data_IF_609365032110
#
_entry.id   IF_609365032110
#
_cell.length_a   1.000
_cell.length_b   1.000
_cell.length_c   1.000
_cell.angle_alpha   90.00
_cell.angle_beta   90.00
_cell.angle_gamma   90.00
#
_symmetry.space_group_name_H-M   'P 1'
#
loop_
_entity.id
_entity.type
_entity.pdbx_description
1 polymer ?
#
# COMPACT_ATOMS: atom_id res chain seq x y z
N UNK A 1 11.40 29.76 -22.12
CA UNK A 1 10.75 28.38 -21.84
C UNK A 1 11.71 27.49 -21.48
N UNK A 2 13.51 28.12 -21.40
CA UNK A 2 14.08 27.14 -20.34
C UNK A 2 13.70 27.27 -19.23
N UNK A 3 13.43 28.15 -18.31
CA UNK A 3 13.71 28.28 -16.74
C UNK A 3 12.11 27.76 -16.54
N UNK A 4 10.87 27.10 -17.17
CA UNK A 4 9.97 26.79 -17.35
C UNK A 4 10.61 25.32 -17.25
N UNK A 5 11.44 24.37 -18.04
CA UNK A 5 11.90 23.32 -18.52
C UNK A 5 12.66 22.67 -17.16
N UNK A 6 13.54 23.62 -16.50
CA UNK A 6 14.23 23.71 -15.45
C UNK A 6 13.28 23.70 -14.24
N UNK A 7 12.63 24.55 -13.96
CA UNK A 7 11.55 24.38 -12.88
C UNK A 7 11.00 22.76 -13.28
N UNK A 8 10.37 22.78 -14.05
CA UNK A 8 9.51 20.90 -13.88
C UNK A 8 9.97 19.97 -13.68
N UNK A 9 11.64 20.04 -14.20
CA UNK A 9 12.58 18.85 -14.04
C UNK A 9 13.15 18.91 -12.45
N UNK A 10 13.51 19.65 -12.18
CA UNK A 10 13.96 20.02 -10.59
C UNK A 10 12.38 19.67 -9.56
N UNK A 11 11.28 20.21 -9.74
CA UNK A 11 9.88 19.79 -9.05
C UNK A 11 9.55 18.77 -9.35
N UNK A 12 9.61 17.84 -10.46
CA UNK A 12 9.47 16.44 -10.79
C UNK A 12 10.05 15.98 -10.10
N UNK A 13 11.57 16.09 -10.03
CA UNK A 13 12.59 14.87 -8.69
C UNK A 13 12.86 15.22 -7.47
N UNK A 14 12.84 16.48 -7.00
CA UNK A 14 12.01 16.96 -5.58
C UNK A 14 10.79 16.40 -5.08
N UNK A 15 9.57 16.13 -6.18
CA UNK A 15 8.34 15.99 -5.51
C UNK A 15 8.37 14.79 -5.44
N UNK A 16 9.64 13.92 -6.59
CA UNK A 16 9.87 12.45 -6.02
C UNK A 16 10.25 11.89 -5.04
N UNK A 17 11.19 12.70 -4.81
CA UNK A 17 11.85 12.28 -3.47
C UNK A 17 11.43 12.48 -2.10
N UNK A 18 10.24 13.99 -2.03
CA UNK A 18 9.72 14.54 -0.83
C UNK A 18 8.36 13.34 -0.80
N UNK A 19 7.89 12.63 -1.80
CA UNK A 19 7.01 11.64 -1.94
C UNK A 19 7.58 10.14 -1.61
N UNK A 20 9.28 9.83 -1.43
CA UNK A 20 9.45 8.64 -0.50
C UNK A 20 9.93 9.30 0.97
N UNK A 21 10.13 10.72 0.83
CA UNK A 21 10.93 11.09 2.40
C UNK A 21 11.15 12.96 2.38
N UNK A 22 9.93 13.55 3.12
CA UNK A 22 9.40 14.53 3.08
C UNK A 22 10.70 15.58 3.56
N UNK A 23 10.67 15.17 4.99
CA UNK A 23 11.87 15.90 5.92
C UNK A 23 13.15 15.96 5.57
N UNK A 24 13.92 14.56 4.79
CA UNK A 24 15.15 14.00 4.66
C UNK A 24 15.04 14.92 3.24
N UNK A 25 13.98 15.64 2.71
CA UNK A 25 14.03 16.12 1.54
C UNK A 25 14.27 17.30 1.21
N UNK A 26 14.05 17.93 2.84
CA UNK A 26 14.04 19.86 3.10
C UNK A 26 15.54 19.61 3.15
N UNK A 27 16.03 18.72 4.47
CA UNK A 27 16.89 18.47 4.97
C UNK A 27 18.32 18.96 4.11
N UNK A 28 18.17 17.36 2.64
CA UNK A 28 18.65 17.28 2.10
C UNK A 28 19.39 18.74 1.51
N UNK A 29 18.55 19.67 0.71
CA UNK A 29 18.67 20.29 -0.01
C UNK A 29 18.75 21.21 0.91
N UNK A 30 18.38 21.54 2.01
CA UNK A 30 19.24 22.50 2.75
C UNK A 30 21.05 22.17 2.68
N UNK A 31 21.19 21.21 3.22
CA UNK A 31 22.63 20.72 3.36
C UNK A 31 23.11 21.01 2.20
N UNK A 32 22.81 20.48 1.25
CA UNK A 32 23.43 21.05 -0.38
C UNK A 32 23.49 22.21 -0.49
N UNK A 33 22.89 23.25 -0.36
CA UNK A 33 22.75 24.94 0.16
C UNK A 33 23.91 25.42 0.84
N UNK A 34 24.16 24.83 1.73
CA UNK A 34 25.30 25.50 2.33
C UNK A 34 26.59 24.82 1.82
N UNK A 35 26.92 23.52 1.55
CA UNK A 35 28.08 22.60 1.19
C UNK A 35 28.40 22.96 -0.06
N UNK A 36 27.65 23.53 -1.02
CA UNK A 36 27.86 23.65 -2.95
C UNK A 36 27.92 25.15 -3.02
N UNK A 37 29.54 25.65 -3.14
CA UNK A 37 28.91 26.69 -3.87
C UNK A 37 27.79 27.65 -4.74
N UNK A 38 27.49 28.75 -4.58
CA UNK A 38 26.86 29.02 -5.96
C UNK A 38 27.50 28.94 -7.14
N UNK A 39 28.70 28.90 -7.38
CA UNK A 39 29.39 29.62 -8.25
C UNK A 39 29.90 28.26 -8.95
N UNK A 40 29.38 27.11 -7.90
CA UNK A 40 29.82 25.24 -8.80
C UNK A 40 29.37 24.98 -10.69
N UNK A 41 30.60 24.51 -11.27
CA UNK A 41 30.23 24.71 -12.43
C UNK A 41 28.67 23.65 -13.07
N UNK A 42 28.57 24.18 -14.24
CA UNK A 42 27.19 23.66 -15.11
C UNK A 42 25.51 23.54 -14.44
N UNK A 43 25.40 22.51 -14.39
CA UNK A 43 24.23 22.17 -14.10
C UNK A 43 24.13 22.37 -12.62
N UNK A 44 24.71 22.49 -12.22
CA UNK A 44 24.67 22.50 -10.50
C UNK A 44 24.46 23.40 -9.65
N UNK A 45 25.17 24.76 -10.36
CA UNK A 45 24.99 26.24 -10.24
C UNK A 45 23.80 26.58 -10.34
N UNK A 46 22.86 26.11 -11.41
CA UNK A 46 21.26 26.61 -11.80
C UNK A 46 20.60 25.39 -10.73
N UNK A 47 20.58 24.64 -10.35
CA UNK A 47 19.90 24.02 -9.48
C UNK A 47 20.06 24.74 -7.94
N UNK A 48 21.27 24.87 -7.59
CA UNK A 48 21.56 25.14 -6.53
C UNK A 48 20.90 26.78 -6.41
N UNK A 49 21.13 27.98 -7.02
CA UNK A 49 20.47 29.04 -7.07
C UNK A 49 18.61 29.16 -6.94
N UNK A 50 18.18 27.74 -7.72
CA UNK A 50 16.71 27.67 -7.78
C UNK A 50 15.96 27.17 -6.07
N UNK A 51 17.05 26.85 -5.12
CA UNK A 51 16.98 25.70 -4.17
C UNK A 51 16.68 27.30 -3.12
N UNK A 52 15.48 27.52 -2.34
CA UNK A 52 15.30 28.60 -1.60
C UNK A 52 16.09 28.59 -0.32
N UNK A 53 16.63 30.08 -0.29
CA UNK A 53 17.47 29.93 0.88
C UNK A 53 16.99 30.15 2.47
N UNK A 54 15.89 30.10 2.34
CA UNK A 54 15.16 29.16 3.93
C UNK A 54 14.97 27.57 4.32
N UNK A 55 15.58 27.11 3.02
CA UNK A 55 15.87 25.74 3.06
C UNK A 55 16.76 25.80 3.91
N UNK A 56 17.94 26.53 3.70
CA UNK A 56 19.46 26.43 4.75
C UNK A 56 19.16 27.48 5.68
N UNK A 57 18.24 27.39 6.50
CA UNK A 57 18.28 28.35 7.74
C UNK A 57 18.42 27.14 8.83
N UNK A 58 19.08 27.30 10.20
CA UNK A 58 19.68 26.42 11.05
C UNK A 58 18.38 26.27 11.75
N UNK A 59 16.93 26.63 12.36
CA UNK A 59 15.94 26.18 12.20
C UNK A 59 15.72 25.30 11.70
N UNK A 60 15.44 25.65 10.35
CA UNK A 60 14.94 24.32 9.26
C UNK A 60 15.82 23.28 9.08
N UNK A 61 16.77 23.63 9.26
CA UNK A 61 17.76 22.24 9.29
C UNK A 61 18.03 21.52 10.76
N UNK A 62 17.73 22.16 11.61
CA UNK A 62 17.50 21.38 12.66
C UNK A 62 16.11 20.94 13.10
N UNK A 63 14.90 21.58 12.63
CA UNK A 63 13.85 20.52 12.96
C UNK A 63 13.50 19.57 11.57
N UNK A 64 14.33 19.93 10.25
CA UNK A 64 14.16 19.02 9.60
C UNK A 64 14.82 17.73 9.46
N UNK A 65 16.14 17.64 10.22
CA UNK A 65 17.12 16.90 10.62
C UNK A 65 16.74 16.02 11.63
N UNK A 66 16.04 16.48 12.56
CA UNK A 66 15.23 15.86 13.78
C UNK A 66 14.04 15.36 13.58
N UNK A 67 13.50 15.49 12.53
CA UNK A 67 11.93 14.61 11.61
C UNK A 67 12.64 13.67 10.78
N UNK A 68 13.70 14.04 9.74
CA UNK A 68 13.95 12.84 9.48
C UNK A 68 14.72 11.52 10.16
N UNK A 69 15.52 12.14 11.18
CA UNK A 69 16.17 10.96 11.62
C UNK A 69 14.77 10.01 12.54
N UNK A 70 13.64 10.77 13.03
CA UNK A 70 12.28 10.02 13.79
C UNK A 70 11.75 9.93 12.66
N UNK A 71 11.96 9.91 11.38
CA UNK A 71 11.18 9.30 10.23
C UNK A 71 11.90 7.69 9.71
N UNK A 72 13.22 7.89 9.68
CA UNK A 72 13.97 6.75 9.72
C UNK A 72 14.17 5.80 11.20
N UNK A 73 13.90 6.31 11.68
CA UNK A 73 13.27 4.93 13.19
C UNK A 73 12.18 4.80 13.34
N UNK A 74 10.92 5.81 12.88
CA UNK A 74 9.62 5.39 13.42
C UNK A 74 9.17 4.24 11.85
N UNK A 75 9.89 4.13 10.98
CA UNK A 75 9.95 3.16 10.32
C UNK A 75 10.36 1.97 10.60
N UNK A 76 11.01 1.46 11.52
CA UNK A 76 11.65 0.21 12.03
C UNK A 76 10.16 -0.29 13.22
N UNK A 77 9.85 0.96 13.62
CA UNK A 77 8.34 -0.48 14.28
C UNK A 77 7.38 -0.13 13.47
N UNK A 78 6.65 -1.81 13.12
CA UNK A 78 4.79 -1.29 12.54
C UNK A 78 4.21 -0.68 13.43
N UNK A 79 3.96 -0.73 14.63
CA UNK A 79 2.61 0.03 15.17
C UNK A 79 2.66 1.31 14.53
N UNK A 80 3.90 2.21 15.25
CA UNK A 80 4.28 3.72 14.71
C UNK A 80 3.69 4.33 13.38
N UNK A 81 4.68 2.64 12.28
CA UNK A 81 4.37 2.96 11.27
C UNK A 81 3.12 3.62 10.44
N UNK A 82 2.19 2.88 10.86
CA UNK A 82 0.83 3.13 10.50
C UNK A 82 0.00 4.25 10.74
N UNK A 83 0.29 4.97 11.68
CA UNK A 83 -0.19 6.29 12.21
C UNK A 83 1.10 7.34 11.35
N UNK A 84 1.76 7.02 11.62
CA UNK A 84 2.82 7.91 10.82
C UNK A 84 2.06 8.31 9.20
N UNK A 85 2.18 6.93 8.62
CA UNK A 85 1.86 7.05 7.01
C UNK A 85 0.38 8.12 7.13
N UNK A 86 -0.57 7.48 7.95
CA UNK A 86 -1.43 8.44 7.51
C UNK A 86 -0.87 10.36 7.29
N UNK A 87 -0.38 10.43 8.61
CA UNK A 87 -0.13 11.76 8.27
C UNK A 87 0.67 11.68 6.93
N UNK A 88 1.43 11.32 7.05
CA UNK A 88 2.29 11.63 5.75
C UNK A 88 2.05 11.33 4.41
N UNK A 89 0.39 10.86 4.35
CA UNK A 89 -0.51 11.15 2.89
C UNK A 89 -0.53 12.07 2.78
N UNK A 90 -1.03 12.95 3.54
CA UNK A 90 -1.25 14.50 3.15
C UNK A 90 0.07 15.33 3.33
N UNK A 91 1.38 15.42 4.02
CA UNK A 91 2.68 15.98 4.45
C UNK A 91 3.39 15.73 3.24
N UNK A 92 3.47 15.00 2.13
CA UNK A 92 4.16 14.43 0.97
C UNK A 92 3.94 15.42 -0.17
N UNK A 93 2.28 14.96 -0.60
CA UNK A 93 2.27 16.07 -1.62
C UNK A 93 2.44 17.31 -1.15
N UNK A 94 2.38 17.85 -0.30
CA UNK A 94 2.63 19.27 0.17
C UNK A 94 4.00 19.81 0.49
N UNK A 95 4.62 18.87 1.04
CA UNK A 95 6.29 19.70 0.89
C UNK A 95 6.54 19.32 -0.78
N UNK A 96 6.23 18.33 -1.32
CA UNK A 96 6.41 17.85 -3.29
C UNK A 96 5.91 19.49 -3.61
N UNK A 97 4.62 19.98 -3.34
CA UNK A 97 4.38 21.22 -3.67
C UNK A 97 4.74 22.52 -3.20
N UNK A 98 5.30 22.43 -2.27
CA UNK A 98 6.17 23.94 -1.54
C UNK A 98 7.02 23.93 -2.26
N UNK A 99 7.64 22.62 -2.35
CA UNK A 99 9.28 23.17 -2.88
C UNK A 99 9.55 23.38 -4.10
N UNK A 100 7.94 22.61 -5.33
CA UNK A 100 8.03 22.83 -6.65
C UNK A 100 7.72 24.32 -7.07
N UNK A 101 7.11 24.85 -5.79
CA UNK A 101 6.39 26.13 -6.15
C UNK A 101 7.36 27.06 -6.03
N UNK A 102 8.67 26.77 -5.21
CA UNK A 102 9.60 28.02 -4.56
C UNK A 102 10.71 27.70 -5.89
N UNK A 103 11.12 26.72 -6.22
CA UNK A 103 12.23 26.47 -7.64
C UNK A 103 11.74 27.47 -8.39
N UNK A 104 10.24 27.75 -9.15
CA UNK A 104 9.98 28.14 -9.72
C UNK A 104 9.90 29.87 -9.56
N UNK A 105 10.18 30.44 -8.49
CA UNK A 105 10.08 31.82 -8.07
C UNK A 105 10.71 32.84 -9.06
N UNK A 106 11.55 32.14 -9.38
CA UNK A 106 13.14 33.13 -10.05
C UNK A 106 12.10 33.34 -11.32
N UNK A 107 11.16 32.31 -11.85
CA UNK A 107 11.08 32.37 -13.22
C UNK A 107 9.28 32.42 -13.35
N UNK A 108 8.78 33.44 -12.45
CA UNK A 108 7.31 34.22 -12.45
C UNK A 108 6.48 33.09 -12.00
N UNK A 109 5.53 33.62 -11.99
CA UNK A 109 4.14 33.12 -11.47
C UNK A 109 3.37 31.82 -12.53
N UNK A 110 3.63 31.31 -13.91
CA UNK A 110 3.70 30.02 -14.31
C UNK A 110 3.96 29.05 -14.12
N UNK A 111 5.64 29.39 -13.44
CA UNK A 111 6.67 28.77 -13.31
C UNK A 111 6.99 28.13 -12.23
N UNK A 112 6.11 28.91 -11.30
CA UNK A 112 5.90 28.70 -9.44
C UNK A 112 4.15 27.62 -9.65
N UNK A 113 3.33 27.87 -10.39
CA UNK A 113 2.16 26.92 -10.38
C UNK A 113 2.27 25.92 -11.01
N UNK A 114 2.74 25.77 -11.69
CA UNK A 114 3.80 24.44 -12.72
C UNK A 114 4.82 23.68 -11.59
N UNK A 115 5.78 24.34 -11.34
CA UNK A 115 6.53 23.78 -10.04
C UNK A 115 5.71 22.81 -9.10
N UNK A 116 4.92 24.09 -8.52
CA UNK A 116 3.86 23.45 -7.62
C UNK A 116 3.08 22.36 -7.64
N UNK A 117 2.56 22.25 -9.10
CA UNK A 117 1.49 20.76 -9.43
C UNK A 117 2.29 19.81 -9.60
N UNK A 118 3.26 19.95 -10.48
CA UNK A 118 4.62 19.07 -10.83
C UNK A 118 5.16 18.43 -9.64
N UNK A 119 5.34 18.83 -8.24
CA UNK A 119 6.41 18.57 -7.50
C UNK A 119 5.08 17.49 -6.54
N UNK A 120 4.06 18.66 -6.41
CA UNK A 120 2.82 17.77 -5.97
C UNK A 120 2.08 16.07 -6.19
N UNK A 121 2.14 16.50 -7.59
CA UNK A 121 1.76 15.29 -8.16
C UNK A 121 2.50 13.83 -8.19
N UNK A 122 3.66 14.32 -8.21
CA UNK A 122 4.90 13.91 -8.46
C UNK A 122 5.05 12.90 -6.69
N UNK A 123 5.13 13.58 -5.80
CA UNK A 123 4.98 13.21 -4.60
C UNK A 123 4.01 12.53 -4.11
N UNK A 124 2.73 13.03 -4.75
CA UNK A 124 1.27 11.86 -4.78
C UNK A 124 1.56 10.74 -5.14
N UNK A 125 2.05 10.43 -6.57
CA UNK A 125 1.69 8.85 -6.86
C UNK A 125 3.26 8.00 -6.41
N UNK A 126 4.35 8.63 -6.26
CA UNK A 126 5.44 8.14 -5.90
C UNK A 126 4.69 7.65 -4.22
N UNK A 127 4.19 8.18 -3.34
CA UNK A 127 3.98 7.85 -2.47
C UNK A 127 2.63 6.91 -2.11
N UNK A 128 1.36 6.88 -3.41
CA UNK A 128 0.70 5.96 -3.50
C UNK A 128 1.03 4.68 -4.00
N UNK A 129 2.41 4.54 -4.35
CA UNK A 129 3.15 3.36 -4.60
C UNK A 129 3.39 2.62 -3.71
N UNK A 130 4.30 3.45 -2.89
CA UNK A 130 4.87 2.98 -1.20
C UNK A 130 3.39 2.68 -0.56
N UNK A 131 2.76 2.98 -0.49
CA UNK A 131 1.63 2.47 0.32
C UNK A 131 0.77 0.93 -0.85
N UNK A 132 1.03 1.02 -1.81
CA UNK A 132 0.32 0.02 -2.24
C UNK A 132 1.66 -1.51 -1.91
N UNK A 133 3.04 -1.02 -2.31
CA UNK A 133 3.56 -1.89 -1.43
C UNK A 133 3.85 -2.39 -0.23
N UNK A 134 3.89 -2.17 0.59
CA UNK A 134 3.35 -2.18 1.88
C UNK A 134 2.22 -3.08 2.27
N UNK A 135 0.93 -2.86 1.25
CA UNK A 135 0.26 -3.63 1.38
C UNK A 135 0.56 -5.40 0.92
N UNK A 136 1.58 -5.08 -0.35
CA UNK A 136 1.78 -6.93 -0.37
C UNK A 136 2.37 -6.97 0.42
N UNK A 137 3.38 -6.09 1.04
CA UNK A 137 4.55 -6.87 2.11
C UNK A 137 3.87 -7.37 3.16
N UNK A 138 3.15 -6.57 4.21
CA UNK A 138 2.40 -6.57 4.69
C UNK A 138 1.40 -8.32 4.95
N UNK A 139 1.49 -9.43 4.00
CA UNK A 139 1.14 -10.73 4.22
C UNK A 139 1.99 -11.43 4.65
N UNK A 140 3.44 -11.20 4.67
CA UNK A 140 4.47 -11.76 5.46
C UNK A 140 5.12 -10.61 6.52
N UNK A 141 4.57 -10.77 7.94
CA UNK A 141 5.04 -10.19 9.07
C UNK A 141 6.71 -10.76 9.32
N UNK A 142 7.34 -10.25 8.68
CA UNK A 142 8.88 -10.17 8.61
C UNK A 142 9.49 -9.09 8.87
N UNK A 143 10.30 -8.71 10.55
CA UNK A 143 10.35 -7.25 10.76
C UNK A 143 12.00 -7.54 9.73
N UNK A 144 12.94 -8.42 9.05
CA UNK A 144 13.92 -8.01 8.16
C UNK A 144 13.20 -7.32 6.82
N UNK A 145 11.91 -7.85 6.45
CA UNK A 145 11.28 -7.69 5.08
C UNK A 145 11.32 -5.51 5.63
N UNK A 146 10.87 -5.19 6.44
CA UNK A 146 10.14 -3.72 6.86
C UNK A 146 11.94 -3.22 6.85
N UNK A 147 12.49 -3.06 7.54
CA UNK A 147 13.48 -2.70 7.35
C UNK A 147 14.71 -2.81 5.83
N UNK A 148 14.90 -3.59 4.93
CA UNK A 148 15.17 -4.01 3.93
C UNK A 148 14.10 -2.96 3.05
N UNK A 149 12.93 -3.20 3.18
CA UNK A 149 12.09 -1.85 2.01
C UNK A 149 12.53 -0.54 2.64
N UNK A 150 12.54 -0.15 4.25
CA UNK A 150 12.59 1.27 4.46
C UNK A 150 13.93 1.50 4.01
N UNK A 151 15.48 0.60 4.15
CA UNK A 151 16.33 1.20 3.29
C UNK A 151 16.31 1.48 1.67
N UNK A 152 15.56 0.58 1.36
CA UNK A 152 15.38 0.75 -0.62
C UNK A 152 14.97 2.07 -0.62
N UNK A 153 13.53 2.32 0.02
CA UNK A 153 13.41 3.97 0.36
C UNK A 153 14.35 5.11 0.09
N UNK A 154 14.84 4.62 1.94
CA UNK A 154 16.20 5.79 2.30
C UNK A 154 17.03 6.38 1.25
N UNK A 155 17.90 4.88 0.47
CA UNK A 155 18.15 4.67 -0.44
C UNK A 155 18.07 5.45 -2.28
N UNK A 156 16.77 5.15 -2.12
CA UNK A 156 15.97 5.46 -3.37
C UNK A 156 15.94 7.54 -3.31
N UNK A 157 15.40 7.74 -2.29
CA UNK A 157 15.52 9.41 -1.84
C UNK A 157 16.97 9.91 -2.11
N UNK A 158 17.99 9.32 -1.91
CA UNK A 158 19.47 9.70 -1.80
C UNK A 158 19.84 9.98 -2.97
N UNK A 159 19.58 8.77 -3.89
CA UNK A 159 20.07 8.53 -5.05
C UNK A 159 19.30 9.71 -6.12
N UNK A 160 17.85 9.75 -5.74
CA UNK A 160 17.19 11.12 -6.68
C UNK A 160 17.46 12.03 -6.20
N UNK A 161 17.60 12.92 -5.29
CA UNK A 161 17.98 14.21 -4.82
C UNK A 161 19.54 14.16 -5.52
N UNK A 162 20.62 13.53 -5.10
CA UNK A 162 21.93 13.55 -5.90
C UNK A 162 21.74 13.53 -7.48
N UNK A 163 21.09 13.06 -7.68
CA UNK A 163 19.98 13.19 -9.17
C UNK A 163 19.49 14.88 -9.93
N UNK A 164 19.21 15.11 -8.53
CA UNK A 164 18.40 16.45 -8.97
C UNK A 164 19.61 17.33 -8.84
N UNK A 165 20.18 17.32 -8.08
CA UNK A 165 21.62 18.41 -7.88
C UNK A 165 22.44 18.18 -9.29
N UNK A 166 22.75 17.05 -10.03
CA UNK A 166 24.32 16.82 -10.62
C UNK A 166 23.24 16.48 -11.85
N UNK A 167 22.17 15.96 -12.16
CA UNK A 167 21.49 15.46 -13.69
C UNK A 167 19.78 15.96 -13.44
N UNK A 168 19.58 16.88 -13.47
CA UNK A 168 17.85 17.04 -13.17
C UNK A 168 17.48 16.52 -14.25
N UNK A 169 17.32 16.33 -15.09
CA UNK A 169 16.70 15.42 -16.44
C UNK A 169 16.80 14.44 -16.07
N UNK A 170 17.54 12.91 -15.50
CA UNK A 170 17.78 12.03 -15.07
C UNK A 170 16.86 12.04 -13.73
N UNK A 171 16.98 12.61 -13.36
CA UNK A 171 15.97 12.61 -11.53
C UNK A 171 14.67 12.95 -11.66
N UNK A 172 14.08 13.51 -13.09
CA UNK A 172 12.80 13.83 -13.52
C UNK A 172 12.76 12.28 -14.24
N UNK A 173 13.31 11.83 -15.22
CA UNK A 173 12.97 10.95 -15.80
C UNK A 173 12.67 9.45 -14.37
N UNK A 174 13.23 9.49 -13.24
CA UNK A 174 13.29 8.21 -12.55
C UNK A 174 12.25 8.61 -11.79
N UNK A 175 11.75 10.31 -11.53
CA UNK A 175 10.31 10.44 -10.84
C UNK A 175 9.14 10.29 -11.57
N UNK A 176 9.19 10.19 -13.10
CA UNK A 176 8.46 10.38 -14.11
C UNK A 176 7.91 8.58 -13.88
N UNK A 177 8.90 7.94 -13.79
CA UNK A 177 8.46 6.16 -13.94
C UNK A 177 7.97 5.63 -12.45
N UNK A 178 8.85 6.57 -11.40
CA UNK A 178 7.82 6.56 -10.07
C UNK A 178 6.50 6.22 -9.88
N UNK A 179 6.40 8.01 -10.10
CA UNK A 179 4.49 8.20 -10.25
C UNK A 179 3.97 7.51 -11.41
N UNK A 180 4.84 7.03 -12.65
CA UNK A 180 3.92 6.11 -12.83
C UNK A 180 3.52 4.58 -12.79
N UNK A 181 4.55 4.03 -12.06
CA UNK A 181 4.47 2.75 -11.37
C UNK A 181 3.44 3.29 -10.06
N UNK A 182 3.79 3.99 -9.16
CA UNK A 182 2.59 4.37 -8.23
C UNK A 182 0.84 4.47 -8.73
N UNK A 183 0.87 5.50 -9.94
CA UNK A 183 -0.44 5.66 -10.03
C UNK A 183 -1.17 3.73 -10.86
N UNK A 184 0.02 3.27 -11.72
CA UNK A 184 -0.50 1.64 -12.52
C UNK A 184 -0.61 0.75 -11.01
N UNK A 185 0.04 1.05 -10.05
CA UNK A 185 -0.06 0.21 -8.90
C UNK A 185 -1.75 0.05 -7.84
N UNK A 186 -1.70 1.68 -7.75
CA UNK A 186 -3.05 2.35 -7.31
C UNK A 186 -4.25 2.22 -8.11
N UNK A 187 -3.97 1.80 -9.76
CA UNK A 187 -5.30 1.37 -10.79
C UNK A 187 -5.73 -0.15 -10.37
N UNK A 188 -4.66 -0.37 -10.48
CA UNK A 188 -4.65 -2.28 -10.15
C UNK A 188 -5.66 -2.95 -9.07
N UNK A 189 -4.80 -2.55 -7.69
CA UNK A 189 -5.24 -2.75 -6.64
C UNK A 189 -7.18 -2.02 -6.53
N UNK A 190 -7.27 -0.93 -7.00
CA UNK A 190 -8.61 -0.49 -6.90
C UNK A 190 -9.76 -1.14 -8.01
N UNK A 191 -8.93 -1.74 -9.17
CA UNK A 191 -9.37 -2.25 -10.08
C UNK A 191 -10.01 -4.24 -9.01
N UNK A 192 -9.00 -4.46 -8.57
CA UNK A 192 -9.23 -6.13 -7.44
C UNK A 192 -9.98 -5.82 -6.63
N UNK A 193 -9.88 -4.78 -6.07
CA UNK A 193 -11.38 -4.24 -4.54
C UNK A 193 -12.72 -4.08 -5.39
N UNK A 194 -12.85 -3.75 -6.53
CA UNK A 194 -14.22 -3.55 -6.86
C UNK A 194 -14.54 -4.94 -7.75
N UNK A 195 -13.71 -5.28 -8.15
CA UNK A 195 -14.26 -7.09 -8.72
C UNK A 195 -14.73 -8.31 -7.61
N UNK A 196 -13.64 -7.81 -6.21
CA UNK A 196 -14.14 -8.78 -5.17
C UNK A 196 -15.29 -8.14 -4.63
N UNK A 197 -15.62 -6.50 -4.36
CA UNK A 197 -17.05 -6.20 -3.96
C UNK A 197 -18.47 -6.49 -4.96
N UNK A 198 -18.09 -6.51 -6.42
CA UNK A 198 -19.12 -7.27 -7.31
C UNK A 198 -19.17 -8.63 -6.99
N UNK A 199 -18.63 -9.39 -6.70
CA UNK A 199 -18.62 -10.83 -6.35
C UNK A 199 -19.54 -11.25 -4.98
N UNK A 200 -18.82 -10.32 -4.00
CA UNK A 200 -19.46 -10.42 -2.70
C UNK A 200 -20.87 -9.67 -2.92
N UNK A 201 -21.07 -9.03 -3.57
CA UNK A 201 -22.72 -8.40 -3.87
C UNK A 201 -23.74 -9.00 -4.73
N UNK A 202 -23.13 -9.88 -5.46
CA UNK A 202 -23.86 -10.66 -6.46
C UNK A 202 -24.46 -12.27 -6.16
N UNK A 203 -23.60 -12.22 -4.89
CA UNK A 203 -23.97 -13.71 -4.37
C UNK A 203 -25.71 -14.00 -3.55
N UNK A 204 -26.16 -12.24 -3.44
CA UNK A 204 -27.36 -12.42 -2.26
C UNK A 204 -28.78 -12.76 -2.81
N UNK A 205 -28.76 -13.04 -4.31
CA UNK A 205 -29.45 -12.94 -5.06
C UNK A 205 -29.89 -14.72 -5.40
N UNK A 206 -30.68 -15.38 -4.09
CA UNK A 206 -30.88 -16.75 -4.00
C UNK A 206 -32.30 -16.96 -5.61
N UNK A 207 -32.03 -17.90 -6.78
CA UNK A 207 -33.23 -17.77 -7.16
C UNK A 207 -34.71 -18.21 -6.59
N UNK A 208 -35.52 -16.96 -6.75
CA UNK A 208 -36.45 -17.94 -6.05
C UNK A 208 -37.23 -19.36 -6.70
N UNK A 209 -37.38 -20.11 -6.29
CA UNK A 209 -37.50 -21.68 -6.97
C UNK A 209 -39.19 -21.23 -7.18
N UNK A 210 -39.55 -20.76 -8.69
CA UNK A 210 -40.61 -21.09 -8.93
C UNK A 210 -41.34 -22.38 -9.13
N UNK A 211 -41.63 -22.88 -7.94
CA UNK A 211 -42.82 -23.56 -7.77
C UNK A 211 -44.06 -22.36 -7.36
N UNK A 212 -45.43 -22.99 -7.68
CA UNK A 212 -45.96 -24.01 -8.39
C UNK A 212 -47.46 -23.33 -8.77
N UNK A 213 -48.51 -23.59 -9.51
CA UNK A 213 -49.95 -23.58 -9.55
C UNK A 213 -50.81 -23.03 -10.26
N UNK A 214 -51.30 -23.24 -11.39
CA UNK A 214 -51.72 -24.88 -11.80
C UNK A 214 -53.04 -24.29 -12.51
N UNK A 215 -53.97 -26.05 -12.77
CA UNK A 215 -54.69 -26.21 -13.91
C UNK A 215 -54.40 -27.12 -15.40
N UNK A 216 -54.21 -27.97 -15.07
CA UNK A 216 -55.43 -29.11 -15.71
C UNK A 216 -56.09 -29.43 -17.02
N UNK A 217 -56.17 -30.18 -17.37
CA UNK A 217 -56.78 -31.34 -18.55
C UNK A 217 -56.28 -32.84 -18.74
N UNK A 218 -56.77 -33.90 -18.19
CA UNK A 218 -57.76 -34.45 -18.55
C UNK A 218 -57.06 -35.49 -19.51
N UNK A 219 -56.81 -36.43 -19.99
CA UNK A 219 -57.29 -38.04 -20.14
C UNK A 219 -56.55 -39.33 -19.84
N UNK A 220 -57.29 -39.90 -18.98
CA UNK A 220 -58.54 -40.80 -19.48
C UNK A 220 -57.20 -42.09 -19.98
N UNK A 221 -56.58 -43.40 -19.37
CA UNK A 221 -56.97 -44.75 -19.49
C UNK A 221 -56.44 -45.60 -18.42
N UNK A 222 -57.37 -46.05 -18.09
CA UNK A 222 -56.09 -47.76 -16.62
C UNK A 222 -57.23 -48.51 -17.51
N UNK A 223 -56.79 -50.07 -17.47
CA UNK A 223 -56.05 -50.68 -15.79
C UNK A 223 -55.06 -51.99 -16.67
N UNK A 224 -54.04 -52.35 -16.15
CA UNK A 224 -53.54 -53.33 -16.02
C UNK A 224 -52.30 -53.97 -15.56
N UNK A 225 -52.06 -54.37 -14.38
CA UNK A 225 -51.41 -55.46 -13.57
C UNK A 225 -50.00 -55.24 -13.36
N UNK A 226 -49.48 -55.99 -12.29
CA UNK A 226 -48.70 -57.00 -11.78
C UNK A 226 -47.24 -55.90 -10.99
N UNK A 227 -47.27 -56.09 -9.80
CA UNK A 227 -45.83 -56.86 -9.28
C UNK A 227 -45.06 -55.54 -8.52
N UNK A 228 -44.89 -55.74 -6.95
CA UNK A 228 -44.42 -55.01 -6.38
C UNK A 228 -42.93 -54.77 -6.16
N UNK A 229 -42.01 -54.56 -4.91
CA UNK A 229 -42.11 -53.51 -3.73
C UNK A 229 -40.72 -53.11 -3.85
N UNK A 230 -40.20 -51.47 -3.65
CA UNK A 230 -39.00 -51.31 -3.63
C UNK A 230 -38.91 -50.59 -1.91
N UNK A 231 -38.91 -51.82 -1.11
CA UNK A 231 -38.58 -51.24 0.40
C UNK A 231 -37.77 -50.51 0.71
N UNK A 232 -37.74 -49.39 1.46
CA UNK A 232 -37.41 -48.29 1.75
C UNK A 232 -35.82 -48.65 2.68
N UNK A 233 -34.75 -48.00 2.09
CA UNK A 233 -33.47 -48.75 3.08
C UNK A 233 -33.49 -48.75 4.81
N UNK A 234 -34.81 -48.04 5.38
CA UNK A 234 -34.55 -47.73 6.81
C UNK A 234 -35.13 -48.97 7.86
N UNK A 235 -35.91 -50.14 6.87
CA UNK A 235 -36.03 -51.50 7.39
C UNK A 235 -34.72 -52.15 7.87
N UNK A 236 -33.77 -52.37 6.93
CA UNK A 236 -32.25 -52.56 6.83
C UNK A 236 -31.77 -52.35 7.88
N UNK A 237 -31.62 -50.88 8.28
CA UNK A 237 -30.82 -50.60 9.57
C UNK A 237 -31.69 -50.21 10.97
N UNK A 238 -32.89 -50.86 11.14
CA UNK A 238 -32.98 -51.43 12.37
C UNK A 238 -33.42 -52.39 12.65
N UNK A 239 -33.31 -53.24 11.95
CA UNK A 239 -32.10 -55.40 12.03
C UNK A 239 -31.43 -54.97 12.39
N UNK A 240 -30.18 -54.72 12.85
CA UNK A 240 -28.83 -54.38 13.07
C UNK A 240 -28.30 -54.46 14.66
N UNK A 241 -29.58 -53.69 15.10
CA UNK A 241 -29.41 -52.78 16.43
C UNK A 241 -29.80 -53.68 17.96
N UNK A 242 -30.60 -55.24 17.86
CA UNK A 242 -30.66 -56.09 18.60
C UNK A 242 -29.93 -57.06 18.29
N UNK A 243 -28.89 -57.69 19.55
CA UNK A 243 -27.94 -58.53 19.30
C UNK A 243 -26.35 -58.41 20.12
N UNK A 244 -26.52 -58.24 21.06
CA UNK A 244 -25.29 -59.01 22.01
C UNK A 244 -25.70 -58.32 23.67
N UNK A 245 -25.14 -59.87 24.74
CA UNK A 245 -25.57 -59.96 25.85
C UNK A 245 -24.89 -59.52 26.60
N UNK A 246 -25.82 -59.19 27.84
CA UNK A 246 -25.28 -58.47 29.23
C UNK A 246 -24.87 -59.64 30.14
N UNK A 247 -23.56 -59.19 30.52
CA UNK A 247 -22.75 -59.93 32.20
C UNK A 247 -21.45 -59.49 31.93
N UNK A 248 -20.81 -58.90 33.40
CA UNK A 248 -21.90 -58.64 34.45
C UNK A 248 -20.31 -58.09 35.23
N UNK A 249 -19.90 -56.79 36.00
CA UNK A 249 -19.93 -56.68 37.22
C UNK A 249 -19.22 -57.06 38.09
N UNK A 250 -18.07 -57.26 39.32
CA UNK A 250 -17.97 -56.48 40.01
C UNK A 250 -16.48 -56.37 39.80
N UNK A 251 -15.95 -55.09 40.73
CA UNK A 251 -14.50 -55.15 40.84
C UNK A 251 -14.28 -53.58 42.12
N UNK A 252 -14.30 -52.66 42.75
CA UNK A 252 -14.04 -51.74 44.00
C UNK A 252 -12.49 -52.13 43.69
N UNK A 253 -11.49 -51.30 43.43
CA UNK A 253 -10.47 -50.70 44.17
C UNK A 253 -9.43 -51.40 44.58
N UNK A 254 -7.76 -51.11 44.44
CA UNK A 254 -7.54 -50.26 45.14
C UNK A 254 -6.01 -49.50 44.29
N UNK A 255 -5.95 -47.66 44.53
CA UNK A 255 -5.01 -47.14 44.62
C UNK A 255 -3.18 -47.22 44.97
N UNK A 256 -2.41 -47.62 43.92
CA UNK A 256 -1.25 -47.84 43.83
C UNK A 256 -0.80 -46.40 44.06
N UNK A 257 -0.01 -45.91 45.74
CA UNK A 257 0.78 -44.63 45.31
C UNK A 257 2.59 -45.29 45.30
N UNK A 258 2.92 -44.81 44.07
CA UNK A 258 4.42 -44.94 43.50
C UNK A 258 4.69 -43.92 43.25
N UNK A 259 5.30 -42.80 44.29
CA UNK A 259 6.55 -41.83 44.21
C UNK A 259 7.35 -42.18 45.04
N UNK A 260 7.96 -42.99 44.96
CA UNK A 260 9.48 -42.55 46.21
C UNK A 260 10.33 -43.61 45.99
N UNK A 261 11.74 -42.66 44.97
CA UNK A 261 12.82 -42.89 44.55
C UNK A 261 13.38 -43.50 42.78
#
# INVERSE_FOLDING_TARGET
>A
MEGLVSTALVAIGTGSAAGLRPYFTVFFLGVAKLLIPADAPGAISGVITQIPDIVADPWVLGITGVLAVGEFLVDKFQFFDQAWDVIHSVLRPVFGALIGLQVGDEYGTTAMVTGAVLGGATATGVSLGKSTLRGLVNLLPEPVTNVLTSLGEDTAAVIVLIGVVAVPPLAALVGLVMLGIGIWLFVKLRRVFTAAKARLSGNGSTPARQGSGGAQRTDSTAPGRDEAPFTSMREILEAGASGAPAAGEPGSLPRRDEDRL
#
